data_IF_722204425495
#
_entry.id   IF_722204425495
#
_cell.length_a   1.000
_cell.length_b   1.000
_cell.length_c   1.000
_cell.angle_alpha   90.00
_cell.angle_beta   90.00
_cell.angle_gamma   90.00
#
_symmetry.space_group_name_H-M   'P 1'
#
loop_
_entity.id
_entity.type
_entity.pdbx_description
1 polymer ?
#
# COMPACT_ATOMS: atom_id res chain seq x y z
N UNK A 1 20.90 26.89 8.77
CA UNK A 1 21.54 25.94 9.05
C UNK A 1 20.77 24.87 9.44
N UNK A 2 19.21 25.32 9.55
CA UNK A 2 17.94 24.15 10.18
C UNK A 2 17.10 24.05 8.74
N UNK A 3 17.29 24.14 8.03
CA UNK A 3 16.04 23.90 6.83
C UNK A 3 16.71 22.04 5.93
N UNK A 4 18.28 22.57 6.05
CA UNK A 4 18.45 21.08 5.84
C UNK A 4 18.47 20.11 6.99
N UNK A 5 18.06 20.03 7.77
CA UNK A 5 17.95 18.82 8.90
C UNK A 5 16.68 18.40 8.75
N UNK A 6 15.94 19.32 8.71
CA UNK A 6 13.85 19.51 8.72
C UNK A 6 14.04 18.88 8.01
N UNK A 7 14.54 19.14 6.40
CA UNK A 7 14.31 18.44 5.10
C UNK A 7 14.83 16.74 5.22
N UNK A 8 16.30 16.56 6.20
CA UNK A 8 16.54 15.12 6.36
C UNK A 8 15.70 14.44 7.38
N UNK A 9 15.06 15.07 8.23
CA UNK A 9 14.38 13.77 9.07
C UNK A 9 13.38 14.19 8.07
N UNK A 10 12.83 14.97 7.17
CA UNK A 10 11.68 14.17 6.83
C UNK A 10 11.45 13.16 5.97
N UNK A 11 12.65 13.24 5.11
CA UNK A 11 12.75 11.94 3.97
C UNK A 11 13.11 10.74 4.97
N UNK A 12 14.03 10.92 6.58
CA UNK A 12 13.81 9.90 7.05
C UNK A 12 12.77 9.16 8.07
N UNK A 13 11.81 10.04 8.04
CA UNK A 13 10.70 9.74 8.54
C UNK A 13 9.62 9.08 7.53
N UNK A 14 9.70 9.36 5.99
CA UNK A 14 9.18 8.80 5.04
C UNK A 14 9.96 7.48 4.73
N UNK A 15 11.06 7.56 4.80
CA UNK A 15 12.16 6.16 4.63
C UNK A 15 11.32 5.14 5.81
N UNK A 16 10.86 5.62 7.21
CA UNK A 16 10.80 4.65 8.09
C UNK A 16 9.39 4.09 8.21
N UNK A 17 8.55 5.27 7.83
CA UNK A 17 7.01 4.56 7.46
C UNK A 17 6.78 4.52 5.96
N UNK A 18 7.46 4.41 5.11
CA UNK A 18 7.06 3.57 4.31
C UNK A 18 6.04 2.12 4.14
N UNK A 19 5.42 2.46 3.84
CA UNK A 19 4.19 1.01 3.48
C UNK A 19 3.06 1.60 4.48
N UNK A 20 2.42 2.92 4.65
CA UNK A 20 0.64 2.21 4.73
C UNK A 20 0.02 2.43 3.23
N UNK A 21 -0.76 0.90 3.64
CA UNK A 21 -1.98 0.75 2.74
C UNK A 21 -3.37 1.30 3.12
N UNK A 22 -3.72 2.17 2.32
CA UNK A 22 -4.97 2.71 2.50
C UNK A 22 -6.27 2.04 2.44
N UNK A 23 -7.09 1.67 3.09
CA UNK A 23 -8.32 0.53 2.31
C UNK A 23 -9.42 1.59 2.61
N UNK A 24 -10.19 2.31 1.52
CA UNK A 24 -11.79 2.23 1.12
C UNK A 24 -12.45 1.82 1.33
N UNK A 25 -13.45 1.64 1.86
CA UNK A 25 -14.75 1.01 1.78
C UNK A 25 -15.86 1.79 1.32
N UNK A 26 -16.26 1.41 0.48
CA UNK A 26 -18.48 1.53 0.42
C UNK A 26 -19.32 0.98 0.77
N UNK A 27 -20.43 2.11 1.47
CA UNK A 27 -21.23 1.12 1.88
C UNK A 27 -21.95 -0.09 1.08
N UNK A 28 -21.70 0.05 0.01
CA UNK A 28 -22.16 -0.84 -1.08
C UNK A 28 -21.32 -2.54 -1.01
N UNK A 29 -20.04 -2.14 -0.17
CA UNK A 29 -19.09 -3.27 -0.31
C UNK A 29 -18.06 -3.24 -0.91
N UNK A 30 -18.06 -2.34 -2.05
CA UNK A 30 -17.01 -2.03 -2.96
C UNK A 30 -15.92 -1.32 -2.45
N UNK A 31 -15.05 -1.31 -2.98
CA UNK A 31 -13.88 -0.24 -2.14
C UNK A 31 -12.50 -0.28 -3.55
N UNK A 32 -11.46 0.14 -2.79
CA UNK A 32 -10.01 -0.20 -3.11
C UNK A 32 -8.48 0.00 -1.88
N UNK A 33 -7.67 -0.36 -2.89
CA UNK A 33 -6.30 0.03 -2.18
C UNK A 33 -5.45 1.28 -2.60
N UNK A 34 -4.96 1.90 -1.42
CA UNK A 34 -4.37 3.05 -1.89
C UNK A 34 -2.68 2.68 -1.57
N UNK A 35 -1.83 2.73 -2.41
CA UNK A 35 -0.30 3.23 -1.62
C UNK A 35 -0.40 4.54 -1.08
N UNK A 36 -0.31 4.93 0.42
CA UNK A 36 -0.31 6.18 0.85
C UNK A 36 -0.04 7.38 0.28
N UNK A 37 0.85 7.24 -0.71
CA UNK A 37 1.91 8.42 -1.50
C UNK A 37 1.32 8.17 -2.92
N UNK A 38 0.52 7.23 -3.12
CA UNK A 38 0.01 7.04 -4.34
C UNK A 38 -1.46 7.61 -4.85
N UNK A 39 -1.90 8.17 -5.68
CA UNK A 39 -3.18 8.76 -5.60
C UNK A 39 -3.98 7.98 -6.69
N UNK A 40 -3.13 6.74 -7.37
CA UNK A 40 -3.77 5.50 -8.28
C UNK A 40 -3.93 4.53 -7.22
N UNK A 41 -5.18 4.17 -7.46
CA UNK A 41 -5.80 3.00 -6.63
C UNK A 41 -4.72 1.78 -7.88
N UNK A 42 -4.18 0.70 -6.75
CA UNK A 42 -3.13 -0.63 -7.10
C UNK A 42 -4.26 -1.26 -7.01
N UNK A 43 -5.73 -1.70 -6.59
CA UNK A 43 -6.80 -2.52 -6.25
C UNK A 43 -7.88 -2.00 -6.13
N UNK A 44 -8.82 -2.39 -7.03
CA UNK A 44 -10.31 -2.30 -6.71
C UNK A 44 -10.84 -3.75 -6.69
N UNK A 45 -12.04 -3.48 -6.10
CA UNK A 45 -12.84 -4.85 -5.50
C UNK A 45 -14.34 -4.70 -5.43
N UNK A 46 -15.12 -5.15 -5.81
CA UNK A 46 -16.69 -5.12 -6.14
C UNK A 46 -17.36 -5.88 -4.84
N UNK A 47 -16.33 -6.23 -3.87
CA UNK A 47 -17.46 -7.24 -2.66
C UNK A 47 -15.93 -7.47 -1.69
N UNK A 48 -16.06 -7.60 -0.52
CA UNK A 48 -15.73 -7.77 0.57
C UNK A 48 -14.65 -9.47 0.57
N UNK A 49 -15.03 -10.04 -0.22
CA UNK A 49 -15.08 -11.42 -0.64
C UNK A 49 -13.86 -11.21 -1.59
N UNK A 50 -13.99 -10.67 -2.73
CA UNK A 50 -12.65 -10.35 -3.68
C UNK A 50 -11.67 -9.33 -2.85
N UNK A 51 -12.13 -8.72 -2.26
CA UNK A 51 -10.65 -8.14 -1.18
C UNK A 51 -10.30 -9.36 -0.74
N UNK A 52 -10.66 -9.51 0.52
CA UNK A 52 -10.22 -11.38 1.04
C UNK A 52 -9.66 -12.29 0.24
N UNK A 53 -9.57 -12.68 -1.08
CA UNK A 53 -9.40 -13.82 -2.11
C UNK A 53 -7.82 -12.58 -2.67
N UNK A 54 -8.32 -11.66 -2.69
CA UNK A 54 -6.58 -10.54 -2.72
C UNK A 54 -5.90 -10.62 -1.78
N UNK A 55 -6.22 -10.94 -0.43
CA UNK A 55 -5.21 -10.86 0.65
C UNK A 55 -4.82 -12.15 0.56
N UNK A 56 -5.48 -13.58 0.55
CA UNK A 56 -5.26 -14.83 0.76
C UNK A 56 -4.28 -15.02 -0.47
N UNK A 57 -4.69 -14.88 -1.66
CA UNK A 57 -3.78 -15.19 -3.06
C UNK A 57 -3.03 -14.27 -3.55
N UNK A 58 -3.45 -13.29 -2.63
CA UNK A 58 -2.24 -12.03 -3.33
C UNK A 58 -1.14 -12.15 -2.97
N UNK A 59 -0.10 -11.77 -4.22
CA UNK A 59 1.94 -12.07 -3.21
C UNK A 59 1.78 -10.16 -2.66
N UNK A 60 2.29 -10.39 -1.36
CA UNK A 60 3.26 -9.31 -0.73
C UNK A 60 4.66 -8.92 -2.08
N UNK A 61 4.27 -7.48 -2.41
CA UNK A 61 5.94 -6.75 -2.81
C UNK A 61 6.66 -6.86 -1.97
N UNK A 62 7.94 -7.36 -1.97
CA UNK A 62 8.73 -7.02 -1.17
C UNK A 62 10.31 -6.38 -1.65
N UNK A 63 10.73 -5.61 -0.94
CA UNK A 63 12.24 -4.59 -1.21
C UNK A 63 12.95 -5.61 -1.13
N UNK A 64 14.09 -5.24 -2.33
CA UNK A 64 15.41 -5.71 -1.98
C UNK A 64 16.00 -6.78 -0.77
N UNK A 65 15.26 -5.38 0.10
CA UNK A 65 15.76 -6.45 1.35
C UNK A 65 14.91 -7.47 2.20
N UNK A 66 14.21 -8.07 1.43
CA UNK A 66 13.03 -8.60 1.64
C UNK A 66 11.88 -8.45 2.96
N UNK A 67 12.11 -7.27 3.17
CA UNK A 67 10.95 -6.54 3.67
C UNK A 67 9.65 -6.65 3.13
N UNK A 68 8.37 -6.74 3.64
CA UNK A 68 7.03 -6.71 2.97
C UNK A 68 6.37 -5.46 2.19
N UNK A 69 6.12 -4.97 1.39
CA UNK A 69 6.26 -3.51 0.89
C UNK A 69 4.64 -3.28 0.20
N UNK A 70 3.73 -3.75 0.66
CA UNK A 70 2.16 -3.96 0.19
C UNK A 70 1.90 -4.70 -0.51
N UNK A 71 0.37 -5.27 -0.22
CA UNK A 71 0.18 -6.35 -1.21
C UNK A 71 -0.28 -5.84 -2.54
N UNK A 72 0.48 -6.32 -3.92
CA UNK A 72 0.78 -5.58 -5.15
C UNK A 72 0.70 -6.23 -6.24
N UNK A 73 0.09 -7.51 -6.09
CA UNK A 73 -0.34 -8.52 -7.67
C UNK A 73 -0.49 -9.48 -7.18
N UNK A 74 -1.62 -9.83 -8.20
CA UNK A 74 -2.62 -11.08 -8.33
C UNK A 74 -1.67 -11.49 -9.63
N UNK A 75 -0.67 -12.81 -9.18
CA UNK A 75 0.04 -13.34 -10.04
C UNK A 75 -1.20 -14.09 -11.44
N UNK A 76 -1.29 -13.84 -12.33
CA UNK A 76 -1.96 -15.00 -13.45
C UNK A 76 -1.23 -16.46 -13.08
N UNK A 77 -2.44 -17.21 -12.82
CA UNK A 77 -2.32 -18.48 -12.87
C UNK A 77 -1.70 -18.57 -14.38
#
# INVERSE_FOLDING_TARGET
>A
MEINELTHNWKLFEQRNNLSTTLEINPDHSGCLHEFWDDEAFFEFSSIQELNDFFLKGELKKTKDGRSVSPVVILKQ
#
